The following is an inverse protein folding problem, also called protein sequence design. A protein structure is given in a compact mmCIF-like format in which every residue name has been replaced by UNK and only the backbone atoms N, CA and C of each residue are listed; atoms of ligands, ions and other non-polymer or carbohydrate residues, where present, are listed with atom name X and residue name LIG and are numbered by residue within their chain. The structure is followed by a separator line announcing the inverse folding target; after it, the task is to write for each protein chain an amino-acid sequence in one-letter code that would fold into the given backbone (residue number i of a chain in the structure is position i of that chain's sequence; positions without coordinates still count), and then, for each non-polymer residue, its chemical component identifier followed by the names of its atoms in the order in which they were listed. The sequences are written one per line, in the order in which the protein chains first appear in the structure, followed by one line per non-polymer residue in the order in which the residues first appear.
data_IF_805541682837
#
_entry.id   IF_805541682837
#
_cell.length_a   1.000
_cell.length_b   1.000
_cell.length_c   1.000
_cell.angle_alpha   90.00
_cell.angle_beta   90.00
_cell.angle_gamma   90.00
#
_symmetry.space_group_name_H-M   'P 1'
#
loop_
_entity.id
_entity.type
_entity.pdbx_description
1 polymer ?
#
# COMPACT_ATOMS: atom_id res chain seq x y z
N UNK A 1 8.04 0.91 17.85
CA UNK A 1 9.20 0.59 16.59
C UNK A 1 9.50 -0.96 16.39
N UNK A 2 9.93 -1.60 17.66
CA UNK A 2 10.18 -2.75 17.25
C UNK A 2 9.22 -3.85 16.95
N UNK A 3 7.35 -3.78 17.93
CA UNK A 3 6.56 -4.19 17.41
C UNK A 3 5.98 -3.55 16.35
N UNK A 4 6.38 -2.64 15.52
CA UNK A 4 5.73 -2.57 14.47
C UNK A 4 6.22 -2.89 13.24
N UNK A 5 8.06 -3.16 13.97
CA UNK A 5 9.16 -3.92 12.33
C UNK A 5 8.64 -5.48 12.61
N UNK A 6 8.40 -5.94 13.96
CA UNK A 6 8.52 -7.48 13.97
C UNK A 6 6.95 -7.76 13.57
N UNK A 7 6.22 -6.45 13.82
CA UNK A 7 4.71 -7.60 13.02
C UNK A 7 4.82 -7.43 11.68
N UNK A 8 5.35 -6.44 10.93
CA UNK A 8 5.82 -6.26 9.91
C UNK A 8 6.61 -7.22 9.15
N UNK A 9 7.49 -7.58 9.92
CA UNK A 9 8.35 -8.54 9.00
C UNK A 9 7.69 -9.87 9.19
N UNK A 10 7.09 -10.11 10.70
CA UNK A 10 6.25 -11.74 10.76
C UNK A 10 5.13 -11.79 9.52
N UNK A 11 4.58 -10.28 9.70
CA UNK A 11 3.56 -10.31 8.33
C UNK A 11 4.19 -10.42 7.40
N UNK A 12 5.04 -10.14 6.82
CA UNK A 12 6.09 -10.49 5.39
C UNK A 12 6.32 -11.82 5.54
N UNK A 13 6.43 -12.68 6.59
CA UNK A 13 7.23 -13.78 6.65
C UNK A 13 6.14 -15.20 6.79
N UNK A 14 4.94 -14.43 7.28
CA UNK A 14 3.58 -15.13 7.57
C UNK A 14 2.47 -15.40 6.14
N UNK A 15 2.78 -14.15 5.67
CA UNK A 15 1.56 -14.12 4.43
C UNK A 15 2.50 -13.12 3.43
N UNK A 16 2.51 -13.56 1.79
CA UNK A 16 2.65 -13.23 0.79
C UNK A 16 1.50 -12.56 0.66
N UNK A 17 0.73 -12.03 1.33
CA UNK A 17 -0.39 -11.23 0.59
C UNK A 17 -0.38 -9.90 1.16
N UNK A 18 0.33 -9.37 0.24
CA UNK A 18 0.11 -7.87 0.05
C UNK A 18 -0.55 -7.49 -1.20
N UNK A 19 -1.86 -6.46 -0.55
CA UNK A 19 -2.76 -6.27 -1.78
C UNK A 19 -2.17 -4.89 -2.41
N UNK A 20 -2.19 -4.85 -3.31
CA UNK A 20 -2.06 -3.32 -3.90
C UNK A 20 -3.42 -2.84 -4.54
N UNK A 21 -3.75 -2.34 -3.44
CA UNK A 21 -4.99 -1.45 -3.90
C UNK A 21 -4.92 -0.75 -5.12
N UNK A 22 -5.13 -1.13 -6.34
CA UNK A 22 -6.10 -0.58 -6.98
C UNK A 22 -6.72 0.76 -5.88
N UNK A 23 -7.09 1.75 -5.82
CA UNK A 23 -7.88 2.86 -4.97
C UNK A 23 -8.65 3.45 -6.55
N UNK A 24 -9.58 2.69 -7.29
CA UNK A 24 -10.65 2.82 -7.96
C UNK A 24 -11.21 3.47 -6.87
N UNK A 25 -11.33 4.63 -6.60
CA UNK A 25 -12.25 5.08 -5.64
C UNK A 25 -13.56 5.11 -7.04
N UNK A 26 -14.22 4.18 -7.23
CA UNK A 26 -15.46 4.09 -7.89
C UNK A 26 -15.98 5.12 -6.81
N UNK A 27 -16.16 6.35 -7.41
CA UNK A 27 -17.24 7.34 -7.37
C UNK A 27 -18.37 6.20 -7.85
N UNK A 28 -19.40 5.70 -6.81
CA UNK A 28 -20.65 5.12 -6.84
C UNK A 28 -21.19 6.94 -7.86
N UNK A 29 -20.37 6.59 -9.19
CA UNK A 29 -21.28 7.44 -10.27
C UNK A 29 -22.40 6.23 -10.73
N UNK A 30 -23.65 6.72 -9.76
CA UNK A 30 -24.58 6.00 -10.17
C UNK A 30 -24.76 6.66 -11.17
N UNK A 31 -24.52 5.20 -12.68
CA UNK A 31 -24.89 5.20 -14.20
C UNK A 31 -26.28 5.16 -13.94
N UNK A 32 -27.13 6.48 -13.44
CA UNK A 32 -28.52 6.55 -14.21
C UNK A 32 -28.34 7.46 -15.38
N UNK A 33 -28.91 6.75 -16.16
CA UNK A 33 -29.07 6.43 -17.41
C UNK A 33 -29.22 8.31 -18.13
N UNK A 34 -28.41 8.41 -19.42
CA UNK A 34 -28.45 9.47 -19.99
C UNK A 34 -30.11 9.29 -20.29
N UNK A 35 -30.68 10.04 -19.58
CA UNK A 35 -32.31 10.28 -20.05
C UNK A 35 -32.46 11.97 -19.47
N UNK A 36 -32.81 12.76 -20.23
CA UNK A 36 -33.34 14.34 -20.18
C UNK A 36 -32.16 15.21 -19.30
N UNK A 37 -32.16 16.10 -19.92
CA UNK A 37 -31.57 17.48 -19.34
C UNK A 37 -32.44 18.60 -18.24
N UNK A 38 -32.65 17.52 -17.62
CA UNK A 38 -33.27 18.31 -16.38
C UNK A 38 -32.96 17.86 -14.69
N UNK A 39 -32.17 18.18 -14.95
CA UNK A 39 -31.00 18.18 -13.15
C UNK A 39 -30.18 18.88 -12.88
N UNK A 40 -30.67 19.88 -13.62
CA UNK A 40 -30.09 21.33 -12.66
C UNK A 40 -31.08 22.30 -11.86
N UNK A 41 -32.35 21.91 -11.82
CA UNK A 41 -33.37 22.58 -11.43
C UNK A 41 -33.81 21.32 -9.95
N UNK A 42 -33.23 21.35 -8.73
CA UNK A 42 -33.93 21.01 -7.56
C UNK A 42 -33.00 20.33 -6.38
N UNK A 43 -31.32 20.64 -6.86
CA UNK A 43 -30.48 20.55 -5.39
C UNK A 43 -29.85 21.55 -4.81
N UNK A 44 -31.34 21.20 -3.38
CA UNK A 44 -31.34 22.50 -2.16
C UNK A 44 -30.33 21.93 -1.42
N UNK A 45 -29.55 22.93 -1.95
CA UNK A 45 -27.66 22.13 -0.99
C UNK A 45 -28.32 22.66 0.38
N UNK A 46 -28.38 21.66 1.73
CA UNK A 46 -28.60 22.11 3.03
C UNK A 46 -27.48 23.40 2.72
N UNK A 47 -28.05 24.47 3.73
CA UNK A 47 -27.54 25.55 4.04
C UNK A 47 -26.10 25.06 5.67
N UNK A 48 -26.51 24.18 6.37
CA UNK A 48 -25.84 23.80 7.03
C UNK A 48 -25.06 22.23 7.21
N UNK A 49 -24.16 22.30 7.42
CA UNK A 49 -23.10 21.02 7.23
C UNK A 49 -22.41 20.91 8.23
N UNK A 50 -22.10 19.86 9.22
CA UNK A 50 -21.45 19.62 10.10
C UNK A 50 -19.86 19.55 9.85
N UNK A 51 -19.40 19.03 8.88
CA UNK A 51 -18.29 19.49 7.86
C UNK A 51 -18.53 19.32 6.66
N UNK A 52 -17.55 19.76 6.43
CA UNK A 52 -16.81 20.39 4.99
C UNK A 52 -15.58 19.64 4.53
N UNK A 53 -15.49 18.73 3.51
CA UNK A 53 -13.90 17.75 3.35
C UNK A 53 -13.77 18.53 1.96
N UNK A 54 -12.95 19.08 1.09
CA UNK A 54 -12.09 19.70 0.41
C UNK A 54 -10.65 19.00 -0.26
N UNK A 55 -11.67 18.22 -1.54
CA UNK A 55 -10.45 17.30 -2.22
C UNK A 55 -11.02 16.14 -1.92
N UNK A 56 -10.42 15.12 -3.00
CA UNK A 56 -10.62 14.05 -3.11
C UNK A 56 -9.50 12.79 -3.04
N UNK A 57 -8.61 13.40 -2.43
CA UNK A 57 -7.61 12.39 -1.59
C UNK A 57 -7.79 11.22 -0.86
N UNK A 58 -6.94 10.35 -0.78
CA UNK A 58 -7.07 8.99 0.45
C UNK A 58 -7.93 9.52 1.57
N UNK A 59 -6.95 10.89 1.96
CA UNK A 59 -7.49 10.94 3.08
C UNK A 59 -8.76 11.70 3.31
N UNK A 60 -8.60 12.70 2.52
CA UNK A 60 -9.77 13.36 2.64
C UNK A 60 -11.08 12.41 2.56
N UNK A 61 -11.10 11.47 1.43
CA UNK A 61 -11.91 10.23 1.18
C UNK A 61 -12.44 9.21 2.64
N UNK A 62 -11.16 9.13 3.34
CA UNK A 62 -11.54 8.58 4.47
C UNK A 62 -12.12 9.30 5.32
N UNK A 63 -11.57 10.71 5.91
CA UNK A 63 -12.14 11.99 6.62
C UNK A 63 -13.52 11.55 6.41
N UNK A 64 -13.91 11.77 5.17
CA UNK A 64 -15.39 11.75 4.83
C UNK A 64 -16.26 10.73 5.17
N UNK A 65 -15.57 9.47 4.48
CA UNK A 65 -16.06 8.14 5.11
C UNK A 65 -16.12 8.44 6.90
N UNK A 66 -15.42 8.33 7.55
CA UNK A 66 -15.71 8.01 9.21
C UNK A 66 -16.57 9.33 9.47
N UNK A 67 -16.65 10.23 9.05
CA UNK A 67 -17.81 11.61 9.68
C UNK A 67 -19.02 10.89 9.43
N UNK A 68 -19.35 10.23 7.84
CA UNK A 68 -20.55 9.89 7.67
C UNK A 68 -21.08 9.01 8.06
N UNK A 69 -20.39 7.62 8.38
CA UNK A 69 -20.61 6.54 9.42
C UNK A 69 -21.03 6.89 10.61
N UNK A 70 -20.30 7.68 11.12
CA UNK A 70 -20.13 8.34 12.74
C UNK A 70 -22.03 9.38 12.53
N UNK A 71 -22.62 9.71 11.30
CA UNK A 71 -23.94 10.19 11.40
C UNK A 71 -24.13 11.96 11.14
N UNK A 72 -22.83 12.10 10.76
CA UNK A 72 -22.46 13.57 10.41
C UNK A 72 -23.00 14.29 9.17
N UNK A 73 -23.29 15.31 9.02
CA UNK A 73 -23.59 15.78 7.50
C UNK A 73 -22.45 16.07 6.85
N UNK A 74 -22.17 15.72 5.59
CA UNK A 74 -20.89 16.01 5.42
C UNK A 74 -21.21 16.46 3.54
N UNK A 75 -20.43 17.68 3.73
CA UNK A 75 -20.30 18.45 2.11
C UNK A 75 -18.81 17.54 1.26
N UNK A 76 -18.70 16.95 0.52
CA UNK A 76 -17.61 17.10 0.25
C UNK A 76 -17.30 17.31 -1.39
N UNK A 77 -16.33 18.05 -1.61
CA UNK A 77 -15.96 19.02 -2.35
C UNK A 77 -14.93 18.82 -3.48
N UNK A 78 -14.33 18.62 -4.83
CA UNK A 78 -13.37 18.94 -5.32
C UNK A 78 -13.40 19.98 -6.74
N UNK A 79 -12.41 20.38 -6.84
CA UNK A 79 -12.37 21.67 -7.90
C UNK A 79 -11.98 20.85 -8.89
N UNK A 80 -11.28 19.47 -9.23
CA UNK A 80 -10.82 18.97 -10.23
C UNK A 80 -12.19 17.86 -10.74
N UNK A 81 -12.22 17.70 -12.03
CA UNK A 81 -13.48 16.86 -12.87
C UNK A 81 -13.04 15.52 -12.38
N UNK A 82 -11.86 15.29 -11.92
CA UNK A 82 -12.03 14.12 -11.32
C UNK A 82 -11.15 13.26 -10.35
N UNK A 83 -11.40 12.16 -9.43
CA UNK A 83 -11.11 12.37 -8.19
C UNK A 83 -9.43 12.04 -8.25
N UNK A 84 -9.27 11.80 -6.45
CA UNK A 84 -7.81 11.98 -6.25
C UNK A 84 -6.24 12.11 -6.30
N UNK A 85 -6.87 13.68 -7.14
CA UNK A 85 -5.51 15.28 -7.06
C UNK A 85 -4.28 14.35 -7.67
N UNK A 86 -3.19 14.28 -6.88
CA UNK A 86 -2.10 14.22 -7.75
C UNK A 86 -2.04 13.00 -7.65
N UNK A 87 -2.90 11.96 -6.97
CA UNK A 87 -2.18 10.62 -6.49
C UNK A 87 -3.92 9.69 -7.65
N UNK A 88 -4.12 10.07 -8.73
CA UNK A 88 -5.52 10.13 -9.66
C UNK A 88 -4.55 8.46 -10.23
N UNK A 89 -5.22 7.48 -10.50
CA UNK A 89 -5.22 6.72 -11.38
C UNK A 89 -5.61 7.28 -12.86
N UNK A 90 -4.84 7.23 -14.19
CA UNK A 90 -5.20 7.76 -15.14
C UNK A 90 -5.45 6.81 -16.49
N UNK A 91 -6.81 7.22 -17.00
CA UNK A 91 -7.22 6.41 -17.82
C UNK A 91 -7.90 7.54 -19.14
N UNK A 92 -8.13 7.29 -20.19
CA UNK A 92 -7.11 5.98 -20.72
C UNK A 92 -5.52 6.62 -21.32
N UNK A 93 -4.75 5.78 -21.72
CA UNK A 93 -3.00 6.48 -21.78
C UNK A 93 -3.23 7.43 -22.14
N UNK A 94 -3.87 8.05 -22.82
CA UNK A 94 -3.56 9.47 -23.77
C UNK A 94 -3.67 10.72 -23.49
N UNK A 95 -4.14 10.43 -21.71
CA UNK A 95 -4.24 11.42 -21.18
C UNK A 95 -2.89 11.45 -19.71
N UNK A 96 -2.40 10.21 -19.97
CA UNK A 96 -1.04 9.89 -19.33
C UNK A 96 0.00 11.18 -20.16
N UNK A 97 -0.01 10.80 -21.57
CA UNK A 97 0.89 11.46 -22.62
C UNK A 97 0.48 13.00 -22.38
N UNK A 98 -0.56 13.24 -22.31
CA UNK A 98 -1.28 14.44 -22.21
C UNK A 98 -0.76 15.58 -21.27
N UNK A 99 -0.53 14.97 -19.89
CA UNK A 99 -0.73 15.37 -18.57
C UNK A 99 1.11 15.25 -18.82
N UNK A 100 2.04 14.71 -19.16
CA UNK A 100 2.90 15.27 -19.20
C UNK A 100 3.75 16.06 -20.50
N UNK A 101 2.69 16.40 -21.23
CA UNK A 101 2.74 17.00 -22.45
C UNK A 101 3.98 16.52 -23.33
N UNK A 102 3.46 14.79 -23.43
CA UNK A 102 4.13 14.11 -24.46
C UNK A 102 3.20 14.35 -25.92
N UNK A 103 4.04 15.16 -27.17
CA UNK A 103 3.07 14.88 -28.07
C UNK A 103 2.75 13.95 -29.02
N UNK A 104 3.83 13.09 -29.12
CA UNK A 104 3.30 12.12 -29.79
C UNK A 104 2.57 11.03 -29.69
N UNK A 105 1.75 11.32 -28.27
CA UNK A 105 1.28 10.44 -27.58
C UNK A 105 1.73 8.53 -27.49
N UNK A 106 0.65 7.57 -27.25
CA UNK A 106 0.98 6.33 -27.27
C UNK A 106 1.67 5.87 -28.32
N UNK A 107 2.65 4.63 -28.73
CA UNK A 107 2.91 4.13 -29.55
C UNK A 107 1.80 2.73 -29.88
N UNK A 108 1.54 2.21 -31.14
CA UNK A 108 0.77 1.56 -31.47
C UNK A 108 0.48 0.56 -30.62
N UNK A 109 2.10 0.52 -30.34
CA UNK A 109 2.42 -1.12 -29.75
C UNK A 109 1.58 -1.28 -28.34
N UNK A 110 1.34 -0.23 -27.80
CA UNK A 110 0.98 -0.26 -26.60
C UNK A 110 -0.82 -0.69 -26.48
N UNK A 111 -0.84 -0.64 -27.50
CA UNK A 111 -2.84 -1.17 -27.87
C UNK A 111 -3.41 0.41 -27.57
N UNK A 112 -4.92 -0.53 -27.46
CA UNK A 112 -5.67 0.81 -26.56
C UNK A 112 -5.65 1.23 -25.87
N UNK A 113 -5.51 2.50 -25.49
CA UNK A 113 -5.15 3.56 -24.47
C UNK A 113 -6.22 3.48 -23.25
N UNK A 114 -7.50 3.29 -23.55
CA UNK A 114 -8.55 2.56 -22.06
C UNK A 114 -8.34 1.40 -21.99
N UNK A 115 -7.47 0.25 -22.04
CA UNK A 115 -7.09 -0.67 -21.77
C UNK A 115 -6.20 -0.88 -20.45
N UNK A 116 -5.97 0.69 -20.46
CA UNK A 116 -4.69 1.24 -19.28
C UNK A 116 -4.88 1.79 -18.19
N UNK A 117 -5.04 1.46 -17.26
CA UNK A 117 -5.40 2.06 -15.94
C UNK A 117 -3.86 2.21 -15.28
N UNK A 118 -3.35 3.56 -15.18
CA UNK A 118 -2.23 4.15 -14.52
C UNK A 118 -1.86 4.71 -13.37
N UNK A 119 -1.75 4.34 -12.40
CA UNK A 119 -1.60 4.87 -10.87
C UNK A 119 0.16 5.55 -11.14
N UNK A 120 0.07 7.07 -10.37
CA UNK A 120 0.52 7.85 -10.36
C UNK A 120 1.36 7.25 -9.15
N UNK A 121 0.83 7.13 -8.22
CA UNK A 121 1.08 6.98 -6.64
C UNK A 121 0.43 5.42 -6.58
N UNK A 122 0.97 4.32 -6.57
CA UNK A 122 0.01 3.36 -6.25
C UNK A 122 0.54 2.95 -4.73
N UNK A 123 -0.62 2.49 -4.13
CA UNK A 123 -0.82 2.44 -2.68
C UNK A 123 -0.50 1.16 -2.33
N UNK A 124 0.50 0.71 -1.33
CA UNK A 124 0.58 -0.80 -0.95
C UNK A 124 0.29 -0.44 0.02
N UNK A 125 -0.80 -1.93 0.66
CA UNK A 125 -1.95 -1.72 1.69
C UNK A 125 -1.03 -3.04 2.57
N UNK A 126 -0.76 -3.21 3.62
CA UNK A 126 -0.85 -4.33 4.92
C UNK A 126 -2.67 -4.97 4.71
N UNK A 127 -2.29 -5.92 4.46
CA UNK A 127 -3.38 -6.72 4.56
C UNK A 127 -4.12 -6.68 5.85
N UNK A 128 -3.39 -6.66 7.69
CA UNK A 128 -3.81 -6.36 8.62
C UNK A 128 -3.67 -5.06 9.10
N UNK A 129 -3.67 -3.87 8.59
CA UNK A 129 -2.94 -2.85 8.57
C UNK A 129 -3.80 -2.26 9.05
N UNK A 130 -3.98 -0.99 9.95
CA UNK A 130 -4.61 0.13 10.04
C UNK A 130 -5.78 0.63 9.28
N UNK A 131 -5.00 0.83 7.92
CA UNK A 131 -6.37 1.45 6.82
C UNK A 131 -7.01 0.00 6.44
N UNK A 132 -6.88 -0.85 6.42
CA UNK A 132 -7.95 -1.85 5.68
C UNK A 132 -8.63 -1.67 7.04
N UNK A 133 -8.66 -1.85 8.20
CA UNK A 133 -9.56 -1.40 9.70
C UNK A 133 -10.61 -0.40 9.10
N UNK A 134 -10.15 0.98 8.52
CA UNK A 134 -10.78 1.83 8.14
C UNK A 134 -11.43 1.77 7.05
N UNK A 135 -11.31 1.24 6.13
CA UNK A 135 -11.64 0.93 5.11
C UNK A 135 -13.31 -0.47 5.56
N UNK A 136 -12.61 -0.96 6.31
CA UNK A 136 -13.93 -2.08 6.37
C UNK A 136 -15.24 -1.42 7.68
N UNK A 137 -14.31 -0.47 8.46
CA UNK A 137 -15.42 0.65 9.59
C UNK A 137 -16.41 1.41 8.48
N UNK A 138 -15.59 1.66 7.10
CA UNK A 138 -16.51 2.71 6.45
C UNK A 138 -17.10 2.15 5.55
N UNK A 139 -17.53 0.83 5.22
CA UNK A 139 -18.00 0.02 4.73
C UNK A 139 -17.73 -0.05 3.26
N UNK A 140 -16.27 0.73 2.84
CA UNK A 140 -15.86 0.51 1.20
C UNK A 140 -15.19 -0.40 0.84
N UNK A 141 -15.18 -1.52 1.51
CA UNK A 141 -14.62 -2.37 0.66
C UNK A 141 -14.94 -3.31 -0.36
N UNK A 142 -16.36 -3.21 -0.50
CA UNK A 142 -16.77 -4.13 -1.69
C UNK A 142 -16.54 -3.55 -3.06
N UNK A 143 -16.39 -1.88 -2.77
CA UNK A 143 -15.88 -0.97 -4.12
C UNK A 143 -14.30 -0.80 -4.77
N UNK A 144 -13.58 -1.92 -3.39
CA UNK A 144 -11.94 -2.19 -3.70
C UNK A 144 -11.92 -3.62 -4.42
N UNK A 145 -11.21 -3.39 -5.25
CA UNK A 145 -10.26 -4.84 -5.78
C UNK A 145 -8.78 -4.81 -5.46
N UNK A 146 -8.59 -5.94 -4.55
CA UNK A 146 -7.68 -6.20 -3.99
C UNK A 146 -6.71 -7.42 -4.68
N UNK A 147 -5.30 -7.07 -4.89
CA UNK A 147 -4.74 -8.31 -5.87
C UNK A 147 -3.14 -8.16 -5.08
N UNK A 148 -2.90 -9.32 -4.35
CA UNK A 148 -1.67 -9.92 -3.30
C UNK A 148 -0.77 -9.73 -4.32
N UNK A 149 0.34 -9.23 -3.59
CA UNK A 149 1.60 -9.20 -4.22
C UNK A 149 2.48 -10.12 -4.09
N UNK A 150 2.89 -11.19 -5.21
CA UNK A 150 3.53 -12.20 -4.93
C UNK A 150 4.82 -11.94 -4.25
N UNK A 151 5.54 -11.09 -4.52
CA UNK A 151 6.84 -11.49 -4.10
C UNK A 151 7.81 -9.55 -4.14
N UNK A 152 8.51 -9.19 -3.38
CA UNK A 152 9.53 -8.23 -3.55
C UNK A 152 10.84 -8.37 -4.45
N UNK A 153 11.08 -7.00 -5.25
CA UNK A 153 12.43 -7.90 -5.87
C UNK A 153 13.31 -6.78 -5.84
N UNK A 154 14.99 -7.05 -5.57
CA UNK A 154 16.15 -6.07 -6.13
C UNK A 154 16.63 -6.27 -7.19
N UNK A 155 17.22 -5.36 -7.60
CA UNK A 155 17.93 -5.00 -8.93
C UNK A 155 19.48 -4.45 -8.09
N UNK A 156 20.58 -5.38 -8.65
CA UNK A 156 21.91 -5.61 -8.15
C UNK A 156 22.86 -6.20 -9.02
N UNK A 157 23.74 -5.57 -9.23
CA UNK A 157 25.30 -6.23 -10.06
C UNK A 157 24.15 -6.48 -11.69
N UNK A 158 23.82 -5.57 -12.33
CA UNK A 158 22.82 -5.93 -13.49
C UNK A 158 21.71 -7.39 -13.68
N UNK A 159 21.44 -7.72 -12.42
CA UNK A 159 20.39 -8.71 -12.17
C UNK A 159 19.02 -8.19 -11.42
N UNK A 160 18.02 -9.08 -11.67
CA UNK A 160 16.86 -8.51 -10.81
C UNK A 160 17.00 -9.40 -9.89
N UNK A 161 17.02 -9.90 -8.76
CA UNK A 161 16.72 -11.14 -7.45
C UNK A 161 15.47 -11.12 -6.90
N UNK A 162 14.82 -12.01 -6.82
CA UNK A 162 13.59 -12.40 -5.61
C UNK A 162 14.12 -12.06 -4.58
N UNK A 163 13.44 -11.16 -3.13
CA UNK A 163 14.05 -10.93 -2.13
C UNK A 163 12.89 -11.95 -1.43
N UNK A 164 13.98 -12.98 -0.30
CA UNK A 164 13.25 -14.40 0.40
C UNK A 164 12.38 -13.46 1.41
N UNK A 165 11.50 -14.14 1.70
CA UNK A 165 10.51 -13.64 2.45
C UNK A 165 10.32 -15.47 3.19
N UNK A 166 10.69 -16.32 3.00
CA UNK A 166 10.89 -17.47 3.87
C UNK A 166 11.94 -17.81 4.13
N UNK A 167 12.37 -19.23 5.30
CA UNK A 167 13.46 -19.34 5.49
C UNK A 167 13.56 -20.63 4.39
N UNK A 168 12.74 -21.19 3.73
CA UNK A 168 13.29 -22.12 2.30
C UNK A 168 13.61 -21.22 1.35
N UNK A 169 12.98 -20.19 0.87
CA UNK A 169 13.68 -19.25 -0.33
C UNK A 169 15.03 -18.29 0.25
N UNK A 170 14.88 -18.18 1.59
CA UNK A 170 16.31 -17.30 1.84
C UNK A 170 17.73 -18.34 1.57
N UNK A 171 17.27 -19.74 1.89
CA UNK A 171 17.67 -20.99 1.42
C UNK A 171 18.42 -21.23 0.13
N UNK A 172 17.72 -20.94 -0.80
CA UNK A 172 17.72 -20.62 -2.07
C UNK A 172 18.07 -19.79 -2.85
N UNK A 173 18.11 -18.58 -1.64
CA UNK A 173 18.31 -17.46 -2.46
C UNK A 173 19.86 -16.99 -3.29
N UNK A 174 19.77 -16.48 -4.23
CA UNK A 174 21.47 -16.40 -5.18
C UNK A 174 21.34 -15.07 -4.44
N UNK A 175 20.91 -13.91 -3.57
CA UNK A 175 20.90 -12.89 -2.94
C UNK A 175 22.32 -12.81 -1.99
N UNK A 176 22.76 -13.63 -1.52
CA UNK A 176 23.58 -13.80 -0.06
C UNK A 176 24.20 -15.13 0.15
N UNK A 177 25.37 -14.83 0.44
CA UNK A 177 26.45 -15.82 0.65
C UNK A 177 25.77 -17.17 1.53
N UNK A 178 26.98 -18.26 1.95
CA UNK A 178 26.14 -19.47 2.37
C UNK A 178 26.03 -19.09 3.85
N UNK A 179 26.89 -18.51 4.61
CA UNK A 179 26.85 -18.34 5.89
C UNK A 179 26.04 -17.00 6.49
N UNK A 180 25.39 -16.21 5.43
CA UNK A 180 24.38 -15.07 5.73
C UNK A 180 23.30 -15.90 4.98
N UNK A 181 23.03 -16.72 4.15
CA UNK A 181 21.75 -17.49 4.28
C UNK A 181 21.19 -18.46 5.95
N UNK A 182 22.30 -18.90 5.95
CA UNK A 182 22.22 -19.23 7.63
C UNK A 182 21.43 -18.50 8.86
N UNK A 183 21.94 -16.93 8.73
CA UNK A 183 21.77 -16.17 9.94
C UNK A 183 20.61 -15.40 9.25
N UNK A 184 20.42 -15.48 7.94
CA UNK A 184 19.14 -14.88 8.21
C UNK A 184 17.90 -15.76 8.06
N UNK A 185 18.02 -16.78 7.84
CA UNK A 185 17.04 -18.11 7.83
C UNK A 185 16.74 -18.19 9.53
N UNK A 186 17.61 -17.90 10.14
CA UNK A 186 17.74 -18.33 11.66
C UNK A 186 16.85 -16.15 12.39
N UNK A 187 17.07 -15.50 11.38
CA UNK A 187 16.45 -14.41 11.43
C UNK A 187 14.57 -14.49 11.12
N UNK A 188 14.59 -14.68 10.18
CA UNK A 188 13.19 -14.96 10.13
C UNK A 188 12.55 -16.18 10.40
N UNK A 189 12.93 -17.18 10.96
CA UNK A 189 12.61 -17.88 12.35
C UNK A 189 11.95 -17.05 13.42
N UNK A 190 12.99 -16.63 13.81
CA UNK A 190 12.49 -15.57 14.97
C UNK A 190 11.56 -14.77 14.74
N UNK A 191 11.91 -13.90 13.34
CA UNK A 191 10.50 -13.15 13.37
C UNK A 191 9.17 -13.92 13.12
N UNK A 192 9.30 -14.74 12.62
CA UNK A 192 7.74 -15.49 12.71
C UNK A 192 7.46 -16.58 13.48
N UNK A 193 8.45 -16.43 14.62
CA UNK A 193 8.12 -17.23 16.10
C UNK A 193 7.15 -15.88 16.86
N UNK A 194 7.83 -14.38 16.27
CA UNK A 194 7.87 -13.46 17.64
C UNK A 194 5.90 -12.93 18.07
N UNK A 195 5.78 -13.40 19.00
CA UNK A 195 4.78 -12.52 19.46
C UNK A 195 4.47 -11.69 20.76
N UNK A 196 4.48 -10.70 20.28
CA UNK A 196 4.46 -9.07 21.27
C UNK A 196 3.29 -9.66 22.82
N UNK A 197 2.43 -10.54 23.26
CA UNK A 197 1.96 -10.69 23.79
C UNK A 197 2.64 -11.86 24.63
N UNK A 198 3.77 -12.58 24.03
CA UNK A 198 4.26 -13.56 25.09
C UNK A 198 6.35 -13.63 24.87
N UNK A 199 6.53 -13.46 25.95
CA UNK A 199 7.67 -12.57 26.45
C UNK A 199 8.80 -13.95 26.26
N UNK A 200 8.29 -15.27 26.00
CA UNK A 200 9.55 -16.01 25.92
C UNK A 200 10.06 -16.40 24.19
N UNK A 201 8.82 -15.54 23.54
CA UNK A 201 9.16 -15.49 21.97
C UNK A 201 10.69 -13.92 21.56
N UNK A 202 11.01 -13.63 23.17
CA UNK A 202 11.53 -11.98 22.42
C UNK A 202 13.07 -12.75 22.30
N UNK A 203 13.01 -14.11 22.91
CA UNK A 203 14.75 -14.42 22.74
C UNK A 203 15.80 -13.57 23.47
N UNK A 204 15.53 -12.10 24.45
CA UNK A 204 16.07 -11.09 25.36
C UNK A 204 16.09 -10.16 23.87
N UNK A 205 15.44 -9.90 22.99
CA UNK A 205 15.17 -8.32 22.30
C UNK A 205 14.17 -8.26 23.44
N UNK A 206 13.84 -6.95 23.82
CA UNK A 206 13.04 -5.86 24.22
C UNK A 206 12.08 -5.03 23.27
N UNK A 207 10.55 -5.46 23.06
CA UNK A 207 10.06 -4.95 21.96
C UNK A 207 10.10 -3.26 22.24
N UNK A 208 10.30 -2.83 23.09
CA UNK A 208 10.26 -1.52 23.38
C UNK A 208 11.19 -0.61 23.31
N UNK A 209 12.57 -0.99 23.75
CA UNK A 209 13.57 -0.41 24.24
C UNK A 209 14.82 -1.13 22.90
N UNK A 210 14.59 -1.87 22.07
CA UNK A 210 15.92 -2.90 21.46
C UNK A 210 15.58 -1.74 19.41
N UNK A 211 16.14 -1.27 18.66
CA UNK A 211 16.20 -1.05 17.58
C UNK A 211 15.86 -2.19 16.88
N UNK A 212 15.46 -2.23 15.03
CA UNK A 212 15.63 -2.61 14.76
C UNK A 212 17.36 -3.13 14.00
N UNK A 213 17.95 -2.16 14.09
CA UNK A 213 19.64 -2.04 13.89
C UNK A 213 20.10 -3.18 14.85
N UNK A 214 19.76 -3.43 15.75
CA UNK A 214 20.49 -3.55 17.20
C UNK A 214 19.81 -5.51 16.61
N UNK A 215 18.30 -5.84 16.50
CA UNK A 215 17.62 -7.10 16.02
C UNK A 215 18.93 -7.55 15.04
N UNK A 216 19.03 -6.56 13.65
CA UNK A 216 19.94 -7.11 13.10
C UNK A 216 21.67 -7.85 13.15
N UNK A 217 22.08 -7.01 14.08
CA UNK A 217 23.21 -6.87 14.97
C UNK A 217 22.90 -8.62 15.56
N UNK A 218 22.13 -8.63 16.43
CA UNK A 218 22.36 -9.54 17.14
C UNK A 218 22.45 -11.14 16.09
N UNK A 219 21.35 -10.79 15.15
CA UNK A 219 21.67 -11.83 14.20
C UNK A 219 22.95 -12.09 13.02
N UNK A 220 23.81 -11.13 13.51
CA UNK A 220 24.96 -11.03 12.65
C UNK A 220 24.56 -10.70 10.72
N UNK A 221 23.75 -9.98 10.55
CA UNK A 221 23.04 -9.67 9.12
C UNK A 221 24.12 -8.65 8.45
N UNK A 222 24.89 -8.83 7.58
CA UNK A 222 25.49 -7.95 6.77
C UNK A 222 24.39 -7.33 6.09
N UNK A 223 25.38 -5.50 5.68
CA UNK A 223 24.44 -4.42 5.62
C UNK A 223 23.64 -4.79 3.90
N UNK A 224 23.71 -5.68 2.83
CA UNK A 224 22.83 -5.84 2.23
C UNK A 224 21.99 -6.76 2.05
N UNK A 225 21.84 -7.33 3.09
CA UNK A 225 21.05 -8.36 4.21
C UNK A 225 20.12 -7.29 4.30
N UNK A 226 20.49 -6.63 5.30
CA UNK A 226 19.73 -5.41 6.22
C UNK A 226 18.72 -4.65 5.59
N UNK A 227 19.56 -3.81 3.88
CA UNK A 227 18.62 -3.06 2.97
C UNK A 227 17.79 -3.98 2.18
N UNK A 228 18.17 -4.86 1.90
CA UNK A 228 16.86 -5.72 1.01
C UNK A 228 15.84 -6.18 2.09
N UNK A 229 16.19 -6.40 3.60
CA UNK A 229 15.08 -6.97 4.39
C UNK A 229 13.92 -5.80 5.24
N UNK A 230 14.96 -4.35 5.42
CA UNK A 230 14.14 -3.44 5.81
C UNK A 230 13.41 -2.49 4.73
N UNK A 231 14.09 -2.31 3.60
CA UNK A 231 13.62 -1.25 2.24
C UNK A 231 12.88 -2.24 1.55
N UNK A 232 13.20 -3.02 0.63
CA UNK A 232 12.16 -3.97 -0.10
C UNK A 232 11.25 -4.94 0.71
N UNK A 233 11.26 -5.63 1.73
CA UNK A 233 10.35 -6.72 2.14
C UNK A 233 9.43 -5.93 3.30
N UNK A 234 10.01 -5.39 4.45
CA UNK A 234 9.80 -4.29 5.39
C UNK A 234 8.82 -3.47 5.06
N UNK A 235 9.67 -2.36 3.70
CA UNK A 235 8.71 -1.25 3.60
C UNK A 235 9.36 -0.01 4.26
N UNK A 236 9.99 -0.10 5.04
CA UNK A 236 11.10 1.20 6.11
C UNK A 236 11.82 2.02 5.56
N UNK A 237 11.64 3.26 5.50
CA UNK A 237 12.67 3.87 5.12
C UNK A 237 13.90 4.47 5.48
N UNK A 238 14.17 3.75 6.66
CA UNK A 238 15.06 3.68 7.76
C UNK A 238 15.64 2.52 8.58
N UNK A 239 16.35 2.13 9.02
CA UNK A 239 16.77 1.49 10.16
C UNK A 239 16.84 1.59 11.19
N UNK A 240 16.41 2.44 11.70
CA UNK A 240 16.46 3.49 13.36
C UNK A 240 14.91 2.83 14.19
#
# INVERSE_FOLDING_TARGET
AVTEAAAGAAAAAAVAAVAIVEVVVAAAVVKEEEQSGRWYQGLIMDEEYDVIVLGTGLTECILSGIMSVNGKKVLHMDRNPYYGGESSSITPLEELYKRFQILEGPPESMGRGRDWNVDLIPKFLMANGQLVKMLLYTEVTRYLDFKVVEGSFVYKGGKIYKVPSTETEALASNLMGMFEKRRFRKFLVFVANFDENDPKTFEGVDPQNTSMRDVYRKFDLGQDVIDFTGHALALYRTDE
#
